data_IF_118133402113
#
_entry.id   IF_118133402113
#
_cell.length_a   1.000
_cell.length_b   1.000
_cell.length_c   1.000
_cell.angle_alpha   90.00
_cell.angle_beta   90.00
_cell.angle_gamma   90.00
#
_symmetry.space_group_name_H-M   'P 1'
#
loop_
_entity.id
_entity.type
_entity.pdbx_description
1 polymer ?
#
# COMPACT_ATOMS: atom_id res chain seq x y z
N UNK A 1 0.86 -19.57 -6.92
CA UNK A 1 1.11 -18.12 -7.13
C UNK A 1 -0.24 -17.33 -7.95
N UNK A 2 -1.23 -16.88 -7.16
CA UNK A 2 -2.75 -15.67 -8.02
C UNK A 2 -3.01 -15.02 -6.97
N UNK A 3 -3.41 -15.51 -6.21
CA UNK A 3 -4.33 -14.52 -4.93
C UNK A 3 -3.08 -13.46 -4.64
N UNK A 4 -2.26 -13.86 -3.92
CA UNK A 4 -1.27 -12.35 -3.27
C UNK A 4 -1.52 -11.16 -3.95
N UNK A 5 -1.42 -11.76 -5.64
CA UNK A 5 -1.12 -10.43 -6.54
C UNK A 5 -2.28 -9.39 -6.50
N UNK A 6 -3.35 -10.10 -6.51
CA UNK A 6 -4.59 -9.62 -6.88
C UNK A 6 -5.07 -8.82 -5.68
N UNK A 7 -4.43 -9.40 -4.26
CA UNK A 7 -5.02 -9.05 -2.99
C UNK A 7 -3.86 -7.98 -2.96
N UNK A 8 -2.80 -7.25 -3.53
CA UNK A 8 -2.17 -5.89 -3.86
C UNK A 8 -2.34 -5.18 -4.33
N UNK A 9 -2.77 -5.54 -5.41
CA UNK A 9 -3.47 -4.30 -6.51
C UNK A 9 -4.57 -3.72 -5.92
N UNK A 10 -5.86 -4.70 -5.23
CA UNK A 10 -6.77 -4.40 -4.82
C UNK A 10 -6.45 -3.31 -3.66
N UNK A 11 -5.71 -3.85 -2.83
CA UNK A 11 -5.24 -2.76 -1.46
C UNK A 11 -4.57 -1.39 -1.81
N UNK A 12 -3.41 -1.72 -2.84
CA UNK A 12 -3.10 -0.34 -4.04
C UNK A 12 -4.19 0.42 -4.33
N UNK A 13 -4.99 -0.22 -4.91
CA UNK A 13 -5.92 1.03 -5.68
C UNK A 13 -7.02 1.55 -4.20
N UNK A 14 -7.66 0.64 -3.47
CA UNK A 14 -7.64 1.61 -2.28
C UNK A 14 -7.33 2.73 -1.37
N UNK A 15 -6.05 2.46 -1.33
CA UNK A 15 -5.12 3.52 -0.77
C UNK A 15 -4.87 4.35 -1.87
N UNK A 16 -4.85 4.81 -3.08
CA UNK A 16 -4.54 5.50 -4.30
C UNK A 16 -5.24 5.87 -4.08
N UNK A 17 -6.94 5.64 -3.76
CA UNK A 17 -8.25 6.39 -3.81
C UNK A 17 -8.01 7.27 -2.39
N UNK A 18 -7.93 6.99 -1.33
CA UNK A 18 -7.71 7.37 -0.09
C UNK A 18 -6.98 8.93 -0.11
N UNK A 19 -5.44 8.48 -0.86
CA UNK A 19 -4.84 9.42 -1.04
C UNK A 19 -5.18 10.95 -2.13
N UNK A 20 -5.76 10.43 -3.03
CA UNK A 20 -6.59 11.38 -4.02
C UNK A 20 -7.46 11.82 -3.31
N UNK A 21 -8.45 11.21 -2.51
CA UNK A 21 -9.06 12.39 -1.66
C UNK A 21 -8.67 13.39 -0.53
N UNK A 22 -7.70 12.70 0.62
CA UNK A 22 -7.07 12.96 1.21
C UNK A 22 -6.13 14.64 0.99
N UNK A 23 -5.23 13.97 -0.11
CA UNK A 23 -4.78 15.29 -0.76
C UNK A 23 -5.01 16.28 -1.96
N UNK A 24 -6.15 15.66 -2.38
CA UNK A 24 -6.48 16.60 -3.58
C UNK A 24 -8.21 17.07 -3.67
N UNK A 25 -8.75 16.38 -2.69
CA UNK A 25 -9.87 16.31 -2.39
C UNK A 25 -10.89 15.71 -3.66
N UNK A 26 -10.52 14.71 -4.40
CA UNK A 26 -10.99 14.55 -5.63
C UNK A 26 -10.72 12.74 -5.89
N UNK A 27 -11.48 12.30 -6.49
CA UNK A 27 -11.12 10.95 -7.06
C UNK A 27 -10.23 10.48 -7.77
N UNK A 28 -9.48 9.61 -7.29
CA UNK A 28 -8.09 9.08 -8.09
C UNK A 28 -8.29 9.06 -10.03
N UNK A 29 -9.55 8.64 -10.39
CA UNK A 29 -10.07 8.94 -11.69
C UNK A 29 -10.24 10.74 -11.88
N UNK A 30 -10.41 10.88 -11.54
CA UNK A 30 -10.33 12.74 -11.90
C UNK A 30 -9.16 13.17 -11.77
N UNK A 31 -7.96 12.88 -11.03
CA UNK A 31 -7.09 13.14 -11.61
C UNK A 31 -6.35 13.37 -13.01
N UNK A 32 -5.61 14.31 -12.94
CA UNK A 32 -4.55 14.46 -14.58
C UNK A 32 -3.34 13.30 -14.44
N UNK A 33 -3.54 12.43 -15.55
CA UNK A 33 -2.26 11.04 -15.56
C UNK A 33 -1.29 11.59 -14.60
N UNK A 34 -0.81 12.75 -14.54
CA UNK A 34 1.05 12.44 -13.65
C UNK A 34 0.60 12.67 -12.54
N UNK A 35 -0.65 12.94 -12.03
CA UNK A 35 -1.26 13.27 -10.23
C UNK A 35 -1.55 11.79 -9.97
N UNK A 36 -2.37 10.98 -11.09
CA UNK A 36 -2.58 9.06 -10.93
C UNK A 36 -1.28 8.60 -10.95
N UNK A 37 -0.16 8.80 -11.36
CA UNK A 37 1.08 7.76 -11.45
C UNK A 37 1.74 8.38 -10.34
N UNK A 38 1.73 9.49 -9.85
CA UNK A 38 2.35 10.12 -8.43
C UNK A 38 1.90 9.57 -7.48
N UNK A 39 0.42 9.43 -7.26
CA UNK A 39 -0.27 8.93 -6.15
C UNK A 39 -0.30 7.08 -6.22
N UNK A 40 -0.69 6.90 -7.28
CA UNK A 40 -0.54 5.21 -7.26
C UNK A 40 0.96 5.23 -6.91
N UNK A 41 1.98 5.14 -7.28
CA UNK A 41 3.34 5.00 -6.37
C UNK A 41 3.47 5.49 -5.27
N UNK A 42 3.02 6.45 -4.47
CA UNK A 42 2.83 6.95 -3.04
C UNK A 42 2.17 5.83 -2.14
N UNK A 43 0.99 5.03 -3.18
CA UNK A 43 0.68 3.95 -2.79
C UNK A 43 1.06 2.54 -2.65
N UNK A 44 1.74 2.26 -3.53
CA UNK A 44 3.09 1.32 -3.59
C UNK A 44 3.61 1.33 -2.46
N UNK A 45 4.53 2.36 -2.56
CA UNK A 45 5.69 2.74 -1.43
C UNK A 45 4.85 2.22 -0.13
N UNK A 46 3.73 2.84 0.29
CA UNK A 46 3.64 2.86 1.73
C UNK A 46 2.86 1.00 1.70
N UNK A 47 2.37 0.76 1.21
CA UNK A 47 1.89 -0.41 1.15
C UNK A 47 3.64 -1.69 1.50
N UNK A 48 3.93 -1.27 0.51
CA UNK A 48 5.25 -2.16 0.58
C UNK A 48 6.30 -1.94 1.98
N UNK A 49 5.91 -1.02 2.42
CA UNK A 49 6.39 -0.34 3.68
C UNK A 49 5.80 -0.90 4.71
N UNK A 50 4.54 -1.10 4.80
CA UNK A 50 3.74 -1.78 5.85
C UNK A 50 4.15 -3.75 5.71
N UNK A 51 4.39 -4.48 4.63
CA UNK A 51 4.29 -5.51 4.89
C UNK A 51 5.67 -5.81 5.21
N UNK A 52 6.91 -5.01 5.07
CA UNK A 52 7.78 -4.92 5.07
C UNK A 52 8.38 -4.67 6.54
N UNK A 53 7.30 -3.79 7.02
CA UNK A 53 7.45 -3.65 8.70
C UNK A 53 6.66 -4.85 9.45
N UNK A 54 5.43 -5.33 8.82
CA UNK A 54 5.31 -6.57 9.28
C UNK A 54 5.96 -7.91 9.47
N UNK A 55 6.60 -8.03 8.58
CA UNK A 55 7.76 -9.29 8.36
C UNK A 55 8.42 -8.95 9.38
N UNK A 56 8.93 -8.02 9.23
CA UNK A 56 10.23 -7.73 10.55
C UNK A 56 9.39 -7.70 11.83
N UNK A 57 8.64 -7.62 12.13
CA UNK A 57 7.77 -7.30 13.78
C UNK A 57 7.66 -9.06 13.89
N UNK A 58 7.45 -10.05 12.81
CA UNK A 58 6.98 -11.65 13.05
C UNK A 58 7.93 -12.46 13.48
N UNK A 59 9.32 -11.72 13.09
CA UNK A 59 11.23 -12.37 13.06
C UNK A 59 11.11 -11.75 14.35
N UNK A 60 10.78 -10.08 15.19
CA UNK A 60 11.07 -10.51 16.63
C UNK A 60 10.17 -11.12 17.65
N UNK A 61 8.95 -11.96 17.07
CA UNK A 61 8.57 -12.24 17.98
C UNK A 61 8.43 -13.59 18.46
N UNK A 62 9.05 -14.54 16.79
CA UNK A 62 9.80 -15.85 17.03
C UNK A 62 10.79 -15.73 18.06
N UNK A 63 11.51 -14.84 18.28
CA UNK A 63 12.61 -14.69 18.81
C UNK A 63 12.39 -14.44 20.48
N UNK A 64 11.48 -13.47 21.07
CA UNK A 64 10.96 -13.61 21.81
C UNK A 64 9.93 -15.00 22.66
N UNK A 65 9.42 -15.70 21.83
CA UNK A 65 8.56 -17.00 22.36
C UNK A 65 9.75 -18.17 21.72
N UNK A 66 10.87 -17.72 21.45
CA UNK A 66 11.75 -19.16 20.87
C UNK A 66 12.86 -19.73 22.67
N UNK A 67 12.29 -18.75 23.70
CA UNK A 67 13.23 -18.99 24.82
C UNK A 67 12.91 -19.48 26.11
#
# INVERSE_FOLDING_TARGET
MGAVNRDLEETTSNKAEDLAEQRYGREFHDLPASLQMATWMDAELEIAINLACEADMFRIKEKEEGK
#
